data_IF_801669194634
#
_entry.id   IF_801669194634
#
_cell.length_a   1.000
_cell.length_b   1.000
_cell.length_c   1.000
_cell.angle_alpha   90.00
_cell.angle_beta   90.00
_cell.angle_gamma   90.00
#
_symmetry.space_group_name_H-M   'P 1'
#
loop_
_entity.id
_entity.type
_entity.pdbx_description
1 polymer ?
#
# COMPACT_ATOMS: atom_id res chain seq x y z
N UNK A 1 -9.57 7.58 -19.85
CA UNK A 1 -10.92 6.31 -19.88
C UNK A 1 -10.88 6.98 -21.38
N UNK A 2 -11.74 7.89 -22.64
CA UNK A 2 -12.35 8.14 -23.70
C UNK A 2 -11.28 7.52 -24.65
N UNK A 3 -10.02 8.37 -24.39
CA UNK A 3 -9.04 7.96 -24.75
C UNK A 3 -8.80 6.21 -25.07
N UNK A 4 -8.58 5.71 -24.05
CA UNK A 4 -8.91 4.44 -24.15
C UNK A 4 -9.63 3.49 -24.65
N UNK A 5 -11.19 3.61 -24.51
CA UNK A 5 -11.89 3.19 -25.24
C UNK A 5 -11.71 3.17 -26.96
N UNK A 6 -11.25 4.61 -27.16
CA UNK A 6 -11.03 4.94 -28.79
C UNK A 6 -10.01 4.03 -29.04
N UNK A 7 -9.11 4.16 -28.39
CA UNK A 7 -7.90 3.62 -29.10
C UNK A 7 -8.07 1.94 -28.91
N UNK A 8 -9.08 1.18 -28.05
CA UNK A 8 -9.42 -0.27 -27.71
C UNK A 8 -10.11 -0.65 -29.35
N UNK A 9 -11.18 0.21 -29.78
CA UNK A 9 -12.12 0.22 -31.23
C UNK A 9 -10.83 0.52 -32.12
N UNK A 10 -10.41 1.21 -32.14
CA UNK A 10 -9.28 1.12 -33.27
C UNK A 10 -8.37 0.46 -33.09
N UNK A 11 -7.95 -0.60 -31.90
CA UNK A 11 -7.22 -2.07 -31.85
C UNK A 11 -7.88 -3.22 -32.86
N UNK A 12 -9.00 -2.68 -32.75
CA UNK A 12 -9.99 -3.67 -33.52
C UNK A 12 -10.11 -4.08 -34.82
N UNK A 13 -9.91 -2.93 -35.59
CA UNK A 13 -9.99 -2.80 -36.67
C UNK A 13 -8.77 -3.82 -37.69
N UNK A 14 -7.56 -3.88 -37.22
CA UNK A 14 -7.03 -4.75 -36.99
C UNK A 14 -7.35 -6.42 -37.85
N UNK A 15 -8.61 -6.68 -36.38
CA UNK A 15 -8.82 -8.10 -36.69
C UNK A 15 -9.87 -8.25 -37.97
N UNK A 16 -10.69 -7.20 -38.42
CA UNK A 16 -11.48 -7.41 -39.43
C UNK A 16 -10.92 -7.17 -40.75
N UNK A 17 -9.55 -6.26 -40.51
CA UNK A 17 -9.23 -6.71 -41.89
C UNK A 17 -8.35 -7.20 -42.29
N UNK A 18 -7.64 -7.91 -41.34
CA UNK A 18 -6.80 -9.44 -41.33
C UNK A 18 -7.91 -10.46 -41.76
N UNK A 19 -9.21 -10.48 -41.21
CA UNK A 19 -10.39 -11.57 -42.01
C UNK A 19 -10.67 -11.14 -43.08
N UNK A 20 -10.49 -9.81 -43.71
CA UNK A 20 -10.99 -9.85 -45.24
C UNK A 20 -9.63 -10.14 -45.55
N UNK A 21 -8.63 -9.92 -45.79
CA UNK A 21 -7.10 -10.47 -46.29
C UNK A 21 -7.52 -11.93 -46.66
N UNK A 22 -7.55 -12.56 -45.63
CA UNK A 22 -7.67 -14.08 -45.72
C UNK A 22 -8.99 -14.29 -46.45
N UNK A 23 -10.20 -13.49 -46.73
CA UNK A 23 -10.95 -14.39 -47.59
C UNK A 23 -10.33 -13.76 -49.13
N UNK A 24 -9.94 -12.87 -49.26
CA UNK A 24 -9.24 -12.59 -50.43
C UNK A 24 -8.55 -13.35 -50.79
N UNK A 25 -7.53 -14.04 -49.98
CA UNK A 25 -7.05 -14.71 -50.59
C UNK A 25 -6.99 -16.19 -50.88
N UNK A 26 -8.16 -16.56 -50.04
CA UNK A 26 -8.63 -17.76 -50.27
C UNK A 26 -10.00 -17.60 -51.35
N UNK A 27 -10.20 -16.54 -51.76
CA UNK A 27 -11.17 -16.25 -53.03
C UNK A 27 -10.17 -16.71 -54.15
N UNK A 28 -8.99 -16.67 -53.87
CA UNK A 28 -7.91 -16.69 -54.92
C UNK A 28 -7.06 -15.48 -55.80
N UNK A 29 -7.06 -14.08 -55.17
CA UNK A 29 -7.38 -12.71 -55.63
C UNK A 29 -5.72 -12.98 -55.53
N UNK A 30 -4.86 -12.49 -56.55
CA UNK A 30 -3.55 -12.37 -56.82
C UNK A 30 -2.96 -11.13 -56.97
N UNK A 31 -4.03 -9.91 -56.94
CA UNK A 31 -3.66 -8.56 -57.48
C UNK A 31 -3.37 -7.79 -55.82
N UNK A 32 -2.10 -7.59 -56.15
CA UNK A 32 -1.76 -6.74 -54.74
C UNK A 32 -2.00 -5.62 -54.34
N UNK A 33 -3.26 -4.99 -55.00
CA UNK A 33 -3.69 -3.57 -54.97
C UNK A 33 -4.93 -3.73 -54.45
N UNK A 34 -5.57 -5.24 -54.12
CA UNK A 34 -6.48 -5.53 -53.71
C UNK A 34 -6.69 -5.68 -51.98
N UNK A 35 -5.43 -6.01 -51.40
CA UNK A 35 -4.51 -6.20 -50.58
C UNK A 35 -4.49 -4.66 -49.76
N UNK A 36 -3.39 -3.60 -50.52
CA UNK A 36 -3.38 -2.48 -49.98
C UNK A 36 -4.34 -1.95 -49.33
N UNK A 37 -5.26 -1.63 -49.76
CA UNK A 37 -6.44 -0.84 -48.87
C UNK A 37 -6.41 -1.15 -47.20
N UNK A 38 -6.75 -2.92 -47.03
CA UNK A 38 -6.82 -3.41 -45.77
C UNK A 38 -5.44 -3.01 -44.97
N UNK A 39 -4.18 -3.34 -45.96
CA UNK A 39 -2.91 -3.19 -45.11
C UNK A 39 -2.82 -1.90 -44.34
N UNK A 40 -3.23 -0.71 -45.16
CA UNK A 40 -3.19 0.64 -44.73
C UNK A 40 -4.33 1.12 -43.78
N UNK A 41 -4.94 0.02 -44.00
CA UNK A 41 -6.29 0.06 -42.86
C UNK A 41 -5.91 -0.96 -41.18
N UNK A 42 -5.13 -1.94 -41.33
CA UNK A 42 -4.43 -2.30 -40.18
C UNK A 42 -3.13 -1.67 -39.71
N UNK A 43 -1.86 -0.89 -40.22
CA UNK A 43 -1.21 0.57 -40.39
C UNK A 43 -2.06 1.45 -39.20
N UNK A 44 -2.67 1.84 -40.40
CA UNK A 44 -3.91 3.72 -39.51
C UNK A 44 -4.34 3.10 -38.35
N UNK A 45 -4.78 1.50 -38.11
CA UNK A 45 -5.82 1.01 -36.71
C UNK A 45 -4.45 1.17 -35.95
N UNK A 46 -3.72 0.62 -36.00
CA UNK A 46 -2.63 -0.25 -35.31
C UNK A 46 -1.75 1.23 -34.75
N UNK A 47 -1.42 2.32 -35.41
CA UNK A 47 -0.71 3.56 -35.63
C UNK A 47 -1.77 4.54 -34.23
N UNK A 48 -3.06 4.72 -34.82
CA UNK A 48 -4.09 5.02 -33.74
C UNK A 48 -4.27 4.81 -32.39
N UNK A 49 -4.23 3.04 -32.33
CA UNK A 49 -4.38 2.51 -31.24
C UNK A 49 -3.04 2.96 -30.47
N UNK A 50 -1.97 2.77 -30.74
CA UNK A 50 -0.84 2.96 -30.50
C UNK A 50 -0.46 4.11 -29.52
N UNK A 51 -0.86 5.69 -30.47
CA UNK A 51 -1.16 6.77 -30.08
C UNK A 51 -1.68 7.08 -29.06
N UNK A 52 -3.14 6.67 -29.23
CA UNK A 52 -4.44 6.99 -28.14
C UNK A 52 -3.85 6.33 -26.86
N UNK A 53 -3.41 4.51 -27.14
CA UNK A 53 -3.23 4.38 -25.75
C UNK A 53 -1.66 4.44 -24.88
N UNK A 54 -0.76 5.29 -26.02
CA UNK A 54 -0.05 5.78 -24.84
C UNK A 54 -0.38 7.42 -24.68
N UNK A 55 -0.88 7.94 -25.03
CA UNK A 55 -1.63 9.45 -24.35
C UNK A 55 -2.30 9.01 -23.55
N UNK A 56 -3.11 7.87 -23.15
CA UNK A 56 -3.82 7.61 -22.03
C UNK A 56 -3.48 7.27 -20.92
N UNK A 57 -1.83 6.63 -21.21
CA UNK A 57 -1.03 6.03 -20.01
C UNK A 57 -0.59 7.12 -19.63
N UNK A 58 0.14 7.88 -20.76
CA UNK A 58 0.68 9.34 -20.19
C UNK A 58 -0.19 9.96 -19.36
N UNK A 59 -0.94 10.19 -19.33
CA UNK A 59 -1.54 11.13 -18.59
C UNK A 59 -1.93 10.48 -17.73
N UNK A 60 -2.39 8.73 -17.14
CA UNK A 60 -3.04 8.29 -16.16
C UNK A 60 -1.68 8.16 -15.10
N UNK A 61 -0.19 8.18 -15.77
CA UNK A 61 0.55 8.38 -14.96
C UNK A 61 0.70 9.52 -14.42
N UNK A 62 0.27 10.67 -15.01
CA UNK A 62 0.64 12.09 -14.05
C UNK A 62 -0.03 12.24 -13.12
N UNK A 63 -1.71 11.65 -13.76
CA UNK A 63 -2.43 11.79 -12.56
C UNK A 63 -2.26 10.79 -11.18
N UNK A 64 -1.16 9.91 -11.19
CA UNK A 64 -0.70 8.72 -10.05
C UNK A 64 -0.05 9.61 -9.57
N UNK A 65 0.73 9.96 -10.28
CA UNK A 65 2.25 11.20 -9.23
C UNK A 65 1.71 12.39 -8.68
N UNK A 66 0.63 12.69 -9.17
CA UNK A 66 -0.15 13.70 -8.26
C UNK A 66 -0.48 13.71 -7.45
N UNK A 67 -1.65 11.91 -7.46
CA UNK A 67 -1.96 11.22 -6.49
C UNK A 67 -1.19 11.27 -5.03
N UNK A 68 -0.29 10.67 -5.61
CA UNK A 68 0.89 10.02 -4.38
C UNK A 68 1.53 10.94 -3.45
N UNK A 69 1.68 12.09 -4.63
CA UNK A 69 1.85 13.36 -4.41
C UNK A 69 1.30 13.84 -2.80
N UNK A 70 0.21 13.80 -2.99
CA UNK A 70 -1.06 14.37 -1.99
C UNK A 70 -1.07 14.14 -1.02
N UNK A 71 -0.91 12.09 -1.18
CA UNK A 71 -0.86 11.22 -0.09
C UNK A 71 0.47 11.34 0.66
N UNK A 72 1.53 11.83 0.15
CA UNK A 72 2.51 12.09 0.89
C UNK A 72 2.64 13.00 1.32
N UNK A 73 2.02 14.58 0.83
CA UNK A 73 1.84 15.51 1.78
C UNK A 73 0.80 15.64 3.31
N UNK A 74 0.05 14.47 2.46
CA UNK A 74 -1.40 14.92 4.20
C UNK A 74 -0.86 14.04 4.81
N UNK A 75 0.20 12.86 5.18
CA UNK A 75 1.28 11.77 5.89
C UNK A 75 1.81 12.78 6.62
N UNK A 76 2.72 13.66 5.93
CA UNK A 76 3.86 14.52 6.62
C UNK A 76 3.27 15.55 7.29
N UNK A 77 1.94 16.37 6.61
CA UNK A 77 0.90 17.49 7.57
C UNK A 77 0.95 16.57 8.82
N UNK A 78 0.01 15.73 8.46
CA UNK A 78 -0.59 14.66 9.61
C UNK A 78 -0.34 14.68 10.93
N UNK A 79 1.49 14.62 10.72
CA UNK A 79 2.84 13.98 11.80
C UNK A 79 2.65 14.36 12.73
N UNK A 80 2.88 15.80 12.75
CA UNK A 80 3.17 16.75 13.60
C UNK A 80 2.34 16.86 14.45
N UNK A 81 0.63 16.52 14.37
CA UNK A 81 -0.55 16.68 14.62
C UNK A 81 -0.73 15.74 15.99
N UNK A 82 0.18 14.69 15.59
CA UNK A 82 -0.10 12.67 16.26
C UNK A 82 0.27 12.64 17.61
N UNK A 83 -0.13 12.11 18.64
CA UNK A 83 0.34 12.46 19.96
C UNK A 83 2.32 12.44 19.61
N UNK A 84 3.07 13.08 20.06
CA UNK A 84 4.84 13.03 19.88
C UNK A 84 5.10 11.64 20.20
N UNK A 85 4.73 11.12 21.10
CA UNK A 85 4.67 9.56 21.77
C UNK A 85 4.53 8.11 21.10
N UNK A 86 3.30 7.99 20.01
CA UNK A 86 2.62 7.51 19.30
C UNK A 86 3.62 7.42 17.89
N UNK A 87 4.28 8.75 17.58
CA UNK A 87 4.74 8.66 16.31
C UNK A 87 6.33 8.31 16.79
N UNK A 88 6.99 8.60 18.06
CA UNK A 88 8.69 8.05 18.16
C UNK A 88 8.32 6.57 18.63
N UNK A 89 7.43 5.91 19.07
CA UNK A 89 6.86 3.95 19.23
C UNK A 89 7.05 3.73 17.58
N UNK A 90 7.28 4.20 16.70
CA UNK A 90 7.49 3.57 15.81
C UNK A 90 8.71 4.11 15.01
N UNK A 91 9.64 3.32 14.86
CA UNK A 91 10.80 3.43 14.02
C UNK A 91 11.01 4.04 12.91
N UNK A 92 11.93 5.43 12.42
CA UNK A 92 12.16 5.98 11.18
C UNK A 92 12.34 5.35 10.37
N UNK A 93 12.61 3.47 10.33
CA UNK A 93 12.51 2.92 9.29
C UNK A 93 10.95 2.84 8.95
N UNK A 94 10.07 2.20 10.29
CA UNK A 94 8.73 2.08 9.90
C UNK A 94 8.24 3.25 9.18
N UNK A 95 8.58 4.76 9.11
CA UNK A 95 7.84 5.66 8.42
C UNK A 95 7.82 5.71 7.30
N UNK A 96 9.33 5.97 6.99
CA UNK A 96 10.09 5.30 5.61
C UNK A 96 8.93 4.21 4.83
N UNK A 97 9.30 3.42 5.48
CA UNK A 97 8.17 1.80 5.15
C UNK A 97 6.83 2.53 4.19
N UNK A 98 6.14 3.14 5.05
CA UNK A 98 4.41 3.55 4.87
C UNK A 98 4.92 4.53 4.08
N UNK A 99 5.05 5.76 4.36
CA UNK A 99 5.32 6.97 3.39
C UNK A 99 6.32 6.95 2.15
N UNK A 100 6.88 6.43 2.24
CA UNK A 100 7.98 6.22 1.01
C UNK A 100 7.64 4.69 -0.23
N UNK A 101 7.99 4.06 0.71
CA UNK A 101 7.60 2.50 -0.20
C UNK A 101 6.61 2.16 -0.56
N UNK A 102 5.43 2.34 0.42
CA UNK A 102 4.12 1.17 0.55
C UNK A 102 3.13 2.54 -0.49
N UNK A 103 3.16 3.63 -0.60
CA UNK A 103 3.23 4.89 -1.12
C UNK A 103 3.13 4.76 -2.90
N UNK A 104 4.65 4.67 -2.75
CA UNK A 104 5.21 3.94 -4.46
C UNK A 104 4.71 2.86 -4.93
N UNK A 105 4.15 1.64 -3.75
CA UNK A 105 3.81 0.97 -4.75
C UNK A 105 2.03 0.51 -5.09
N UNK A 106 1.80 1.86 -4.79
CA UNK A 106 0.28 1.77 -5.45
C UNK A 106 0.83 2.69 -7.08
N UNK A 107 2.12 3.07 -7.35
CA UNK A 107 2.47 3.56 -8.66
C UNK A 107 1.63 2.97 -10.16
N UNK A 108 2.32 1.99 -9.93
CA UNK A 108 1.73 0.78 -11.31
C UNK A 108 0.63 0.42 -11.15
N UNK A 109 -0.02 0.06 -10.27
CA UNK A 109 -1.44 0.03 -10.41
C UNK A 109 -2.40 1.13 -10.77
N UNK A 110 -2.34 2.12 -9.77
CA UNK A 110 -3.27 2.91 -10.42
C UNK A 110 -2.71 3.75 -11.78
N UNK A 111 -1.59 4.20 -12.00
CA UNK A 111 -1.38 4.50 -13.42
C UNK A 111 -1.87 3.52 -14.73
N UNK A 112 -1.83 2.45 -14.39
CA UNK A 112 -2.27 1.20 -15.39
C UNK A 112 -3.82 1.33 -15.15
N UNK A 113 -4.25 1.19 -14.18
CA UNK A 113 -6.05 0.67 -13.84
C UNK A 113 -7.53 1.56 -14.93
N UNK A 114 -7.03 3.01 -15.30
CA UNK A 114 -8.07 3.53 -16.28
C UNK A 114 -7.61 3.23 -17.46
N UNK A 115 -6.33 3.18 -18.09
CA UNK A 115 -6.51 2.73 -19.27
C UNK A 115 -6.08 1.26 -19.65
N UNK A 116 -5.77 0.48 -18.78
CA UNK A 116 -5.62 -1.48 -19.12
C UNK A 116 -7.01 -2.04 -18.61
N UNK A 117 -7.12 -1.42 -17.78
CA UNK A 117 -8.25 -1.85 -17.16
C UNK A 117 -9.92 -1.55 -17.96
N UNK A 118 -9.56 -0.74 -18.44
CA UNK A 118 -11.15 0.04 -19.71
C UNK A 118 -10.38 -1.00 -20.93
N UNK A 119 -9.30 -1.02 -21.64
CA UNK A 119 -9.15 -1.46 -22.66
C UNK A 119 -9.77 -2.93 -21.98
N UNK A 120 -8.91 -3.85 -20.85
CA UNK A 120 -9.20 -5.26 -21.10
C UNK A 120 -10.64 -6.11 -20.52
N UNK A 121 -11.97 -4.67 -20.28
CA UNK A 121 -13.82 -5.09 -20.57
C UNK A 121 -14.02 -4.31 -21.63
N UNK A 122 -13.61 -3.38 -22.11
CA UNK A 122 -13.96 -3.18 -23.51
C UNK A 122 -13.84 -3.84 -24.68
N UNK A 123 -12.62 -4.47 -24.76
CA UNK A 123 -11.94 -5.08 -26.01
C UNK A 123 -13.26 -6.20 -25.84
N UNK A 124 -13.12 -7.38 -25.44
CA UNK A 124 -14.07 -8.25 -24.85
C UNK A 124 -14.99 -8.08 -25.18
N UNK A 125 -16.02 -6.87 -25.20
CA UNK A 125 -17.52 -6.58 -25.09
C UNK A 125 -17.56 -6.27 -26.51
N UNK A 126 -16.39 -5.41 -27.25
CA UNK A 126 -16.97 -5.12 -28.64
C UNK A 126 -16.66 -6.28 -29.11
N UNK A 127 -15.81 -7.14 -29.07
CA UNK A 127 -15.08 -8.63 -30.02
C UNK A 127 -16.68 -9.06 -30.02
N UNK A 128 -17.25 -8.83 -28.56
CA UNK A 128 -18.68 -10.44 -28.35
C UNK A 128 -19.57 -9.30 -28.96
N UNK A 129 -20.05 -7.82 -29.43
CA UNK A 129 -20.75 -7.69 -30.22
C UNK A 129 -20.40 -7.66 -31.24
N UNK A 130 -19.60 -7.55 -31.98
CA UNK A 130 -18.67 -7.96 -33.00
C UNK A 130 -19.59 -9.40 -33.20
N UNK A 131 -19.21 -10.57 -32.81
CA UNK A 131 -19.37 -12.10 -32.96
C UNK A 131 -21.35 -11.99 -33.14
N UNK A 132 -21.60 -11.61 -32.15
CA UNK A 132 -23.33 -11.43 -32.22
C UNK A 132 -23.69 -11.48 -33.22
N UNK A 133 -23.13 -9.92 -34.10
CA UNK A 133 -23.47 -8.99 -35.38
C UNK A 133 -23.19 -10.22 -36.64
N UNK A 134 -21.94 -10.79 -36.19
CA UNK A 134 -21.76 -11.82 -37.17
C UNK A 134 -22.58 -13.16 -37.26
N UNK A 135 -22.66 -13.85 -36.57
CA UNK A 135 -23.57 -15.12 -36.03
C UNK A 135 -23.62 -15.37 -34.51
N UNK A 136 -25.42 -14.91 -33.83
CA UNK A 136 -25.40 -15.14 -33.03
C UNK A 136 -25.29 -16.62 -32.26
N UNK A 137 -25.22 -17.68 -33.41
CA UNK A 137 -25.45 -18.66 -32.35
C UNK A 137 -23.47 -19.69 -32.51
N UNK A 138 -22.88 -18.57 -32.88
CA UNK A 138 -21.16 -18.96 -32.56
C UNK A 138 -21.32 -17.84 -31.53
N UNK A 139 -21.26 -16.69 -31.55
CA UNK A 139 -21.56 -15.94 -30.16
C UNK A 139 -21.79 -16.65 -28.93
N UNK A 140 -22.77 -17.11 -29.08
CA UNK A 140 -22.99 -17.63 -27.39
C UNK A 140 -22.43 -18.99 -27.80
N UNK A 141 -22.05 -19.95 -28.30
CA UNK A 141 -20.93 -20.91 -28.16
C UNK A 141 -19.40 -20.45 -27.69
N UNK A 142 -18.94 -19.41 -28.14
CA UNK A 142 -17.59 -18.74 -27.38
C UNK A 142 -17.92 -18.40 -26.00
N UNK A 143 -19.47 -18.05 -25.72
CA UNK A 143 -19.48 -17.89 -24.20
C UNK A 143 -19.73 -19.05 -23.63
N UNK A 144 -19.76 -20.26 -24.04
CA UNK A 144 -20.43 -21.65 -23.30
C UNK A 144 -18.72 -21.69 -22.57
N UNK A 145 -17.99 -21.63 -22.78
CA UNK A 145 -16.66 -21.84 -22.03
C UNK A 145 -16.24 -21.15 -20.89
N UNK A 146 -16.85 -19.96 -20.38
CA UNK A 146 -16.62 -19.30 -19.73
C UNK A 146 -17.51 -19.59 -18.25
N UNK A 147 -18.76 -20.55 -18.02
CA UNK A 147 -19.34 -20.68 -17.22
C UNK A 147 -18.65 -22.03 -16.42
N UNK A 148 -17.90 -23.17 -17.59
CA UNK A 148 -17.08 -23.65 -17.13
C UNK A 148 -15.95 -23.51 -16.19
N UNK A 149 -15.31 -22.13 -16.47
CA UNK A 149 -13.73 -21.67 -16.25
C UNK A 149 -14.87 -21.19 -15.02
N UNK A 150 -15.67 -20.03 -14.75
CA UNK A 150 -15.81 -19.52 -13.50
C UNK A 150 -16.58 -20.78 -12.56
N UNK A 151 -16.50 -21.80 -12.80
CA UNK A 151 -17.03 -23.19 -11.86
C UNK A 151 -15.85 -23.46 -11.69
N UNK A 152 -14.83 -23.66 -12.12
CA UNK A 152 -13.71 -23.93 -11.41
C UNK A 152 -13.42 -22.96 -10.92
N UNK A 153 -13.23 -21.77 -11.05
CA UNK A 153 -12.84 -20.47 -10.35
C UNK A 153 -13.89 -20.53 -8.92
N UNK A 154 -14.81 -20.72 -9.05
CA UNK A 154 -15.64 -20.78 -7.63
C UNK A 154 -15.05 -21.71 -6.69
N UNK A 155 -14.53 -23.05 -7.17
CA UNK A 155 -14.29 -24.04 -6.19
C UNK A 155 -12.75 -23.56 -5.39
N UNK A 156 -12.23 -22.88 -5.92
CA UNK A 156 -11.17 -21.90 -5.14
C UNK A 156 -11.76 -21.17 -4.56
N UNK A 157 -12.56 -19.98 -4.77
CA UNK A 157 -12.67 -18.82 -4.16
C UNK A 157 -13.78 -19.60 -3.21
N UNK A 158 -14.93 -20.11 -2.98
CA UNK A 158 -15.78 -20.95 -1.56
C UNK A 158 -14.51 -20.99 -0.51
N UNK A 159 -13.59 -21.52 -0.11
CA UNK A 159 -12.34 -21.77 0.71
C UNK A 159 -11.72 -20.62 0.44
N UNK A 160 -11.42 -19.72 0.08
CA UNK A 160 -9.82 -18.37 -0.38
C UNK A 160 -9.78 -17.83 1.31
N UNK A 161 -11.25 -17.16 1.91
CA UNK A 161 -10.79 -16.26 2.57
C UNK A 161 -10.22 -17.03 4.37
N UNK A 162 -10.88 -18.43 4.14
CA UNK A 162 -10.42 -18.62 5.49
C UNK A 162 -8.69 -19.72 5.12
N UNK A 163 -8.86 -19.45 3.96
CA UNK A 163 -7.02 -20.17 3.48
C UNK A 163 -6.15 -19.01 3.81
N UNK A 164 -6.97 -17.68 3.39
CA UNK A 164 -6.18 -16.53 3.50
C UNK A 164 -6.03 -15.99 4.91
N UNK A 165 -6.92 -16.26 5.52
CA UNK A 165 -6.45 -15.80 6.98
C UNK A 165 -6.05 -16.82 7.75
N UNK A 166 -5.60 -18.26 7.38
CA UNK A 166 -4.50 -19.20 7.49
C UNK A 166 -2.95 -18.94 7.27
N UNK A 167 -3.16 -18.67 6.01
CA UNK A 167 -1.78 -17.92 5.98
C UNK A 167 -1.09 -16.42 6.20
N UNK A 168 -2.05 -16.10 6.67
CA UNK A 168 -1.48 -14.66 7.59
C UNK A 168 -1.18 -15.03 8.67
N UNK A 169 -1.91 -16.30 9.26
CA UNK A 169 -1.60 -16.71 10.90
C UNK A 169 -0.50 -17.00 10.58
N UNK A 170 -0.14 -18.24 10.06
CA UNK A 170 1.39 -19.10 10.07
C UNK A 170 1.99 -18.03 9.82
N UNK A 171 2.13 -16.85 8.44
CA UNK A 171 3.27 -16.00 8.55
C UNK A 171 3.67 -14.91 9.87
N UNK A 172 2.05 -15.05 9.99
CA UNK A 172 2.52 -13.97 11.90
C UNK A 172 3.53 -15.08 12.49
N UNK A 173 3.43 -15.81 13.02
CA UNK A 173 3.54 -16.57 14.06
C UNK A 173 5.01 -16.89 13.45
N UNK A 174 5.47 -17.05 12.16
CA UNK A 174 6.66 -16.94 11.31
C UNK A 174 7.29 -16.01 12.04
N UNK A 175 6.84 -14.63 11.79
CA UNK A 175 7.67 -13.57 12.02
C UNK A 175 7.91 -13.30 13.08
N UNK A 176 6.93 -13.41 13.96
CA UNK A 176 6.66 -12.91 15.63
C UNK A 176 8.23 -14.17 16.42
N UNK A 177 8.34 -15.53 16.01
CA UNK A 177 9.27 -16.34 16.34
C UNK A 177 10.31 -16.08 15.31
N UNK A 178 10.75 -15.48 14.59
CA UNK A 178 11.72 -14.71 14.11
C UNK A 178 12.33 -13.58 14.56
N UNK A 179 11.36 -12.47 14.73
CA UNK A 179 11.98 -11.71 16.01
C UNK A 179 12.29 -12.09 17.16
N UNK A 180 11.29 -12.87 17.52
CA UNK A 180 11.63 -13.20 18.92
C UNK A 180 13.74 -13.94 19.40
N UNK A 181 13.87 -14.30 18.09
CA UNK A 181 14.85 -15.06 17.95
C UNK A 181 15.70 -14.11 17.54
N UNK A 182 16.02 -13.45 17.38
CA UNK A 182 16.99 -11.71 16.73
C UNK A 182 17.14 -11.36 17.79
N UNK A 183 16.39 -10.69 18.56
CA UNK A 183 16.09 -10.15 19.58
C UNK A 183 17.20 -10.74 20.79
N UNK A 184 16.74 -12.10 21.08
CA UNK A 184 17.39 -13.04 22.06
C UNK A 184 18.54 -13.49 21.57
N UNK A 185 19.38 -13.51 20.48
CA UNK A 185 20.30 -14.00 20.19
C UNK A 185 21.27 -14.34 21.34
N UNK A 186 21.33 -12.83 21.63
CA UNK A 186 22.69 -12.92 22.82
C UNK A 186 21.89 -13.58 24.11
N UNK A 187 20.98 -13.88 24.75
CA UNK A 187 20.92 -14.82 25.84
C UNK A 187 20.99 -16.30 25.69
N UNK A 188 20.55 -16.29 24.02
CA UNK A 188 20.21 -17.97 23.45
C UNK A 188 21.98 -18.38 23.18
N UNK A 189 22.42 -17.65 23.16
CA UNK A 189 24.05 -17.62 22.42
C UNK A 189 24.75 -17.84 24.06
N UNK A 190 24.65 -16.87 25.03
CA UNK A 190 24.91 -17.11 26.73
C UNK A 190 24.46 -18.56 27.37
N UNK A 191 23.49 -18.93 27.02
CA UNK A 191 23.19 -20.07 27.94
C UNK A 191 22.86 -21.08 27.05
N UNK A 192 23.97 -21.10 25.85
CA UNK A 192 23.74 -22.11 25.11
C UNK A 192 22.80 -22.65 24.60
N UNK A 193 21.23 -22.28 24.28
CA UNK A 193 20.29 -22.70 24.01
C UNK A 193 20.22 -22.40 22.44
N UNK A 194 21.05 -22.64 21.78
CA UNK A 194 21.12 -22.43 20.27
C UNK A 194 20.43 -23.39 19.43
N UNK A 195 20.01 -24.78 20.06
CA UNK A 195 19.64 -25.46 19.34
C UNK A 195 18.11 -25.55 19.45
N UNK A 196 17.73 -25.27 20.71
CA UNK A 196 16.32 -25.54 20.91
C UNK A 196 15.42 -24.38 20.15
N UNK A 197 16.16 -23.41 20.36
CA UNK A 197 15.86 -22.04 19.57
C UNK A 197 15.49 -21.91 18.88
N UNK A 198 16.69 -22.70 17.61
CA UNK A 198 16.74 -22.65 16.09
C UNK A 198 15.93 -23.73 15.78
N UNK A 199 15.67 -24.68 16.11
CA UNK A 199 14.58 -25.85 16.17
C UNK A 199 13.30 -24.90 15.89
N UNK A 200 12.81 -24.61 16.85
CA UNK A 200 11.78 -23.31 17.11
C UNK A 200 11.26 -22.90 15.79
N UNK A 201 12.12 -22.05 15.49
CA UNK A 201 12.25 -21.09 14.40
C UNK A 201 12.19 -22.16 13.07
N UNK A 202 13.22 -22.79 12.57
CA UNK A 202 12.76 -24.02 11.81
C UNK A 202 11.54 -24.76 11.43
N UNK A 203 10.93 -24.57 12.91
CA UNK A 203 9.42 -25.26 12.62
C UNK A 203 8.61 -24.60 12.42
N UNK A 204 8.51 -23.65 13.03
CA UNK A 204 7.85 -22.47 12.12
C UNK A 204 8.07 -21.76 10.96
N UNK A 205 8.73 -21.92 10.39
CA UNK A 205 9.24 -21.31 9.19
C UNK A 205 8.83 -22.97 8.24
N UNK A 206 8.86 -23.77 8.35
CA UNK A 206 8.79 -25.31 7.98
C UNK A 206 6.68 -25.22 7.60
N UNK A 207 6.22 -24.99 9.01
CA UNK A 207 5.03 -24.84 9.04
C UNK A 207 4.02 -23.27 7.93
N UNK A 208 4.82 -22.57 7.94
CA UNK A 208 4.22 -21.70 7.11
C UNK A 208 4.42 -22.29 6.07
N UNK A 209 6.10 -22.69 5.18
CA UNK A 209 6.00 -22.99 4.08
C UNK A 209 5.06 -24.44 3.82
N UNK A 210 4.65 -25.74 4.66
CA UNK A 210 3.80 -26.39 4.56
C UNK A 210 2.41 -26.10 4.26
N UNK A 211 1.90 -25.03 5.08
CA UNK A 211 0.41 -24.41 4.72
C UNK A 211 0.37 -23.62 3.44
N UNK A 212 1.60 -22.88 3.05
CA UNK A 212 0.98 -22.27 1.33
C UNK A 212 1.47 -23.41 0.49
N UNK A 213 2.22 -24.48 0.71
CA UNK A 213 2.09 -25.85 -0.51
C UNK A 213 1.07 -26.94 -0.52
N UNK A 214 0.00 -26.72 0.78
CA UNK A 214 -1.36 -27.35 0.94
C UNK A 214 -2.18 -26.34 0.30
N UNK A 215 -2.49 -25.17 0.63
CA UNK A 215 -2.96 -24.58 0.54
C UNK A 215 -3.00 -24.48 -1.26
N UNK A 216 -1.78 -24.41 -2.23
CA UNK A 216 -1.46 -24.25 -3.56
C UNK A 216 -2.06 -25.71 -4.03
N UNK A 217 -1.95 -26.57 -3.52
CA UNK A 217 -2.10 -27.79 -3.66
C UNK A 217 -3.20 -28.31 -3.83
N UNK A 218 -4.02 -27.99 -3.19
CA UNK A 218 -5.61 -27.67 -2.99
C UNK A 218 -6.46 -26.56 -3.90
N UNK A 219 -5.72 -25.77 -4.35
CA UNK A 219 -6.26 -24.46 -5.16
C UNK A 219 -5.83 -25.06 -6.59
N UNK A 220 -4.90 -25.71 -6.66
CA UNK A 220 -3.88 -26.13 -7.93
C UNK A 220 -4.95 -26.32 -9.18
N UNK A 221 -5.68 -27.54 -9.33
CA UNK A 221 -6.69 -27.91 -10.06
C UNK A 221 -7.92 -26.86 -10.45
N UNK A 222 -8.89 -26.32 -9.46
CA UNK A 222 -9.61 -25.13 -10.31
C UNK A 222 -8.77 -24.05 -10.35
N UNK A 223 -7.65 -23.69 -10.39
CA UNK A 223 -6.75 -22.50 -10.62
C UNK A 223 -6.23 -23.14 -12.51
N UNK A 224 -5.80 -24.18 -11.93
CA UNK A 224 -5.18 -24.65 -13.66
C UNK A 224 -6.61 -25.01 -14.84
N UNK A 225 -7.45 -25.40 -14.11
CA UNK A 225 -8.44 -25.25 -14.76
C UNK A 225 -9.42 -24.17 -15.74
N UNK A 226 -9.45 -23.50 -14.42
CA UNK A 226 -9.88 -21.96 -14.76
C UNK A 226 -9.30 -21.49 -15.83
N UNK A 227 -7.94 -21.28 -15.69
CA UNK A 227 -6.48 -20.60 -16.87
C UNK A 227 -6.66 -21.33 -18.21
N UNK A 228 -7.17 -22.77 -18.11
CA UNK A 228 -7.02 -23.28 -19.42
C UNK A 228 -8.40 -22.65 -19.93
N UNK A 229 -9.65 -22.95 -19.45
CA UNK A 229 -10.45 -22.37 -20.03
C UNK A 229 -10.97 -21.43 -20.59
N UNK A 230 -10.40 -20.03 -19.81
CA UNK A 230 -10.83 -18.81 -20.19
C UNK A 230 -10.23 -18.75 -21.47
N UNK A 231 -9.06 -18.85 -22.09
CA UNK A 231 -8.96 -18.54 -23.41
C UNK A 231 -9.29 -19.94 -24.04
N UNK A 232 -9.67 -20.83 -23.84
CA UNK A 232 -10.71 -21.82 -24.82
C UNK A 232 -12.07 -21.73 -25.47
N UNK A 233 -12.19 -20.77 -26.31
CA UNK A 233 -13.14 -20.15 -27.11
C UNK A 233 -13.00 -21.16 -28.28
N UNK A 234 -12.12 -21.48 -28.89
CA UNK A 234 -11.37 -22.74 -29.96
C UNK A 234 -12.23 -24.13 -30.11
N UNK A 235 -12.68 -24.48 -28.79
CA UNK A 235 -12.96 -25.69 -28.67
C UNK A 235 -14.39 -25.94 -28.58
N UNK A 236 -15.49 -24.74 -28.54
CA UNK A 236 -16.53 -24.38 -29.13
C UNK A 236 -16.45 -24.20 -30.47
N UNK A 237 -15.96 -23.34 -30.69
CA UNK A 237 -15.68 -22.54 -32.45
C UNK A 237 -15.42 -22.98 -33.49
N UNK A 238 -14.31 -23.82 -33.35
CA UNK A 238 -13.53 -24.67 -34.61
C UNK A 238 -14.70 -25.72 -34.91
N UNK A 239 -15.25 -26.94 -34.27
CA UNK A 239 -16.18 -27.75 -34.31
C UNK A 239 -17.69 -27.44 -35.11
N UNK A 240 -18.33 -26.50 -34.14
CA UNK A 240 -19.81 -26.34 -34.43
C UNK A 240 -19.54 -24.95 -35.37
N UNK A 241 -18.63 -23.97 -35.69
CA UNK A 241 -18.71 -23.19 -36.50
C UNK A 241 -17.88 -23.98 -38.82
N UNK A 242 -17.40 -25.05 -38.38
CA UNK A 242 -17.45 -26.23 -39.73
C UNK A 242 -18.16 -26.83 -39.83
N UNK A 243 -19.51 -27.35 -38.76
CA UNK A 243 -20.15 -28.04 -38.91
C UNK A 243 -21.38 -27.12 -39.42
N UNK A 244 -21.31 -25.78 -39.22
CA UNK A 244 -22.24 -25.01 -39.49
C UNK A 244 -21.90 -24.45 -41.27
N UNK A 245 -20.51 -24.27 -41.83
CA UNK A 245 -20.34 -23.89 -42.51
C UNK A 245 -20.20 -25.09 -43.77
N UNK A 246 -19.83 -26.58 -43.62
CA UNK A 246 -20.25 -27.53 -44.47
C UNK A 246 -21.62 -27.37 -44.99
N UNK A 247 -22.81 -27.43 -44.08
CA UNK A 247 -24.04 -27.72 -43.82
C UNK A 247 -25.07 -25.95 -44.49
N UNK A 248 -23.51 -25.55 -45.15
CA UNK A 248 -24.27 -24.18 -45.59
C UNK A 248 -24.92 -23.13 -45.30
N UNK A 249 -25.09 -23.37 -43.79
CA UNK A 249 -25.60 -22.60 -42.91
C UNK A 249 -24.63 -20.74 -42.29
N UNK A 250 -23.97 -21.15 -42.40
CA UNK A 250 -22.39 -20.16 -41.88
C UNK A 250 -21.74 -19.96 -43.57
N UNK A 251 -20.85 -18.79 -43.98
CA UNK A 251 -20.16 -18.38 -45.18
C UNK A 251 -18.46 -18.52 -44.58
N UNK A 252 -17.55 -18.91 -45.62
CA UNK A 252 -16.40 -19.42 -44.86
C UNK A 252 -15.88 -17.69 -44.51
N UNK A 253 -16.00 -16.82 -45.04
CA UNK A 253 -15.72 -15.45 -44.96
C UNK A 253 -16.18 -15.15 -43.34
N UNK A 254 -17.47 -15.56 -42.90
CA UNK A 254 -17.83 -14.98 -41.47
C UNK A 254 -17.46 -15.98 -40.57
N UNK A 255 -17.17 -17.29 -40.74
CA UNK A 255 -16.33 -18.73 -40.02
C UNK A 255 -15.04 -18.25 -39.53
N UNK A 256 -14.11 -17.44 -40.77
CA UNK A 256 -12.33 -17.42 -40.55
C UNK A 256 -12.37 -15.97 -39.82
N UNK A 257 -13.61 -14.91 -40.13
CA UNK A 257 -13.87 -13.71 -39.11
C UNK A 257 -14.13 -13.58 -37.50
N UNK A 258 -14.76 -15.04 -37.53
CA UNK A 258 -15.28 -15.35 -35.44
C UNK A 258 -13.52 -16.11 -35.45
N UNK A 259 -13.08 -16.75 -36.23
CA UNK A 259 -11.99 -16.83 -35.43
C UNK A 259 -11.18 -16.45 -35.30
N UNK A 260 -10.64 -15.08 -35.98
CA UNK A 260 -9.66 -14.18 -35.37
C UNK A 260 -10.58 -13.66 -34.32
N UNK A 261 -11.73 -13.08 -34.44
CA UNK A 261 -12.06 -12.08 -33.56
C UNK A 261 -12.01 -12.68 -31.79
N UNK A 262 -12.59 -13.97 -31.86
CA UNK A 262 -12.29 -14.96 -30.76
C UNK A 262 -10.79 -14.52 -30.82
N UNK A 263 -10.23 -15.35 -30.83
CA UNK A 263 -8.28 -14.97 -30.57
C UNK A 263 -8.10 -14.23 -29.90
N UNK A 264 -8.54 -12.94 -30.00
CA UNK A 264 -8.53 -11.47 -29.93
C UNK A 264 -9.07 -11.43 -28.23
N UNK A 265 -9.70 -12.57 -27.94
CA UNK A 265 -10.97 -11.99 -26.89
C UNK A 265 -10.65 -12.64 -25.15
N UNK A 266 -9.39 -13.86 -25.55
CA UNK A 266 -8.47 -14.71 -24.26
C UNK A 266 -7.58 -13.88 -23.73
N UNK A 267 -6.73 -12.90 -24.24
CA UNK A 267 -5.39 -12.57 -23.53
C UNK A 267 -6.15 -10.90 -22.60
N UNK A 268 -7.10 -9.73 -23.23
CA UNK A 268 -8.06 -9.08 -22.19
C UNK A 268 -8.99 -9.33 -21.15
N UNK A 269 -9.31 -10.80 -21.13
CA UNK A 269 -10.29 -11.48 -20.62
C UNK A 269 -9.46 -11.78 -19.00
N UNK A 270 -8.51 -12.52 -19.27
CA UNK A 270 -7.04 -12.71 -18.07
C UNK A 270 -6.46 -11.88 -18.23
N UNK A 271 -5.75 -10.87 -18.57
CA UNK A 271 -5.33 -9.91 -17.89
C UNK A 271 -6.51 -9.02 -17.11
N UNK A 272 -7.88 -8.56 -16.96
CA UNK A 272 -8.73 -8.07 -16.36
C UNK A 272 -8.77 -9.02 -15.42
N UNK A 273 -8.68 -10.27 -14.62
CA UNK A 273 -8.76 -10.87 -14.08
C UNK A 273 -7.65 -10.60 -12.86
N UNK A 274 -6.23 -11.06 -13.29
CA UNK A 274 -5.01 -10.59 -12.95
C UNK A 274 -5.13 -9.23 -11.80
N UNK A 275 -6.09 -8.18 -12.77
CA UNK A 275 -6.19 -6.76 -12.13
C UNK A 275 -6.59 -6.42 -10.94
N UNK A 276 -7.70 -7.32 -10.63
CA UNK A 276 -8.64 -7.64 -9.67
C UNK A 276 -7.10 -7.96 -8.30
N UNK A 277 -6.67 -8.93 -8.36
CA UNK A 277 -5.45 -9.16 -7.57
C UNK A 277 -4.38 -7.50 -7.42
N UNK A 278 -4.49 -6.95 -8.50
CA UNK A 278 -3.65 -5.76 -8.11
C UNK A 278 -4.31 -5.22 -7.18
N UNK A 279 -5.65 -4.89 -7.33
CA UNK A 279 -6.32 -3.74 -6.80
C UNK A 279 -6.53 -4.04 -5.27
N UNK A 280 -6.70 -5.21 -4.77
CA UNK A 280 -6.94 -5.49 -3.71
C UNK A 280 -5.65 -5.06 -2.85
N UNK A 281 -4.39 -5.44 -3.26
CA UNK A 281 -3.03 -5.20 -2.43
C UNK A 281 -3.13 -3.40 -2.35
N UNK A 282 -3.38 -2.78 -3.61
CA UNK A 282 -3.67 -1.01 -3.28
C UNK A 282 -4.50 -1.10 -2.09
N UNK A 283 -5.86 -2.10 -1.98
CA UNK A 283 -6.69 -1.04 -0.89
C UNK A 283 -6.02 -1.68 0.38
N UNK A 284 -5.12 -2.11 0.78
CA UNK A 284 -4.30 -2.83 2.33
C UNK A 284 -3.14 -1.24 2.13
N UNK A 285 -2.68 -1.10 1.31
CA UNK A 285 -1.54 0.46 1.85
C UNK A 285 -2.91 1.38 1.88
N UNK A 286 -4.00 1.53 1.28
CA UNK A 286 -4.97 2.84 1.27
C UNK A 286 -5.36 2.38 2.54
N UNK A 287 -5.55 1.45 3.17
CA UNK A 287 -5.88 1.25 4.72
C UNK A 287 -5.05 1.39 5.76
N UNK A 288 -4.03 1.36 5.37
CA UNK A 288 -2.86 1.67 6.31
C UNK A 288 -2.92 3.13 6.65
N UNK A 289 -2.55 4.00 5.28
CA UNK A 289 -2.88 5.26 4.76
C UNK A 289 -3.70 5.67 5.68
N UNK A 290 -5.07 5.12 5.28
CA UNK A 290 -6.09 5.85 5.72
C UNK A 290 -5.89 5.86 8.18
N UNK A 291 -5.42 4.57 8.46
CA UNK A 291 -5.86 4.59 10.06
C UNK A 291 -4.77 5.78 10.51
N UNK A 292 -3.39 6.08 9.81
CA UNK A 292 -2.49 6.75 10.18
C UNK A 292 -3.55 8.36 10.35
N UNK A 293 -3.58 8.72 8.59
CA UNK A 293 -4.71 9.92 8.45
C UNK A 293 -5.72 10.54 9.20
N UNK A 294 -6.38 9.22 10.29
CA UNK A 294 -7.66 9.00 10.65
C UNK A 294 -6.90 9.05 12.39
N UNK A 295 -5.87 9.00 12.79
CA UNK A 295 -5.51 8.64 13.86
C UNK A 295 -5.42 10.00 14.89
N UNK A 296 -6.50 9.71 16.15
CA UNK A 296 -6.84 10.97 16.55
C UNK A 296 -5.81 12.21 16.85
N UNK A 297 -5.41 13.14 16.41
CA UNK A 297 -4.86 14.17 16.86
C UNK A 297 -4.42 14.31 18.89
N UNK A 298 -3.18 15.47 18.36
CA UNK A 298 -3.24 15.69 20.04
C UNK A 298 -4.63 17.11 20.19
N UNK A 299 -5.16 16.71 21.08
CA UNK A 299 -6.70 17.91 21.53
C UNK A 299 -5.85 19.07 22.39
N UNK A 300 -5.55 20.39 21.93
CA UNK A 300 -4.90 21.14 22.19
C UNK A 300 -5.83 22.62 21.98
N UNK A 301 -5.67 24.19 22.92
CA UNK A 301 -6.13 24.82 22.85
C UNK A 301 -5.41 25.69 21.87
N UNK A 302 -5.73 26.58 21.08
CA UNK A 302 -5.28 27.37 19.72
C UNK A 302 -5.13 28.97 20.25
N UNK A 303 -5.45 28.90 21.68
CA UNK A 303 -5.50 30.65 21.83
C UNK A 303 -4.09 30.78 23.20
N UNK A 304 -3.09 31.46 22.54
CA UNK A 304 -2.64 31.78 23.24
C UNK A 304 -2.49 31.76 24.96
N UNK A 305 -1.17 31.33 26.32
CA UNK A 305 -2.26 31.20 26.98
C UNK A 305 -0.71 32.30 27.94
N UNK A 306 -0.93 32.90 29.01
CA UNK A 306 -0.08 33.82 29.67
C UNK A 306 0.48 33.10 31.08
N UNK A 307 1.08 32.33 31.29
CA UNK A 307 1.77 32.00 32.63
C UNK A 307 2.02 33.02 33.32
N UNK A 308 1.16 32.65 34.51
CA UNK A 308 0.91 33.34 36.21
C UNK A 308 2.55 33.07 36.98
N UNK A 309 2.29 31.39 36.82
CA UNK A 309 3.36 30.32 37.64
C UNK A 309 3.90 29.45 36.39
N UNK A 310 4.69 28.62 36.78
CA UNK A 310 4.97 27.24 36.42
C UNK A 310 4.60 25.95 37.10
N UNK A 311 4.31 26.15 38.32
CA UNK A 311 3.59 24.81 38.75
C UNK A 311 2.94 23.49 38.56
N UNK A 312 3.60 22.24 38.27
CA UNK A 312 2.91 21.40 37.61
C UNK A 312 1.76 20.85 38.62
N UNK A 313 0.59 20.42 38.33
CA UNK A 313 -0.36 19.71 38.82
C UNK A 313 -0.56 18.40 38.25
N UNK A 314 -0.52 17.26 39.06
CA UNK A 314 -1.19 15.76 38.16
C UNK A 314 -2.21 15.53 39.38
N UNK A 315 -3.19 15.18 38.61
CA UNK A 315 -4.55 15.26 39.72
C UNK A 315 -5.11 14.26 39.28
N UNK A 316 -5.20 13.01 39.84
CA UNK A 316 -5.93 11.56 39.69
C UNK A 316 -5.90 11.12 38.22
N UNK A 317 -4.71 11.09 37.95
CA UNK A 317 -4.14 10.41 36.46
C UNK A 317 -4.25 9.05 36.31
N UNK A 318 -4.72 8.33 35.75
CA UNK A 318 -4.96 6.99 34.70
C UNK A 318 -4.35 7.35 33.51
N UNK A 319 -3.41 6.33 32.81
CA UNK A 319 -2.96 6.28 31.89
C UNK A 319 -2.36 5.08 31.41
N UNK A 320 -2.59 4.57 29.81
CA UNK A 320 -2.14 3.72 29.59
C UNK A 320 -1.57 3.86 27.91
N UNK A 321 -1.00 3.26 27.58
CA UNK A 321 -0.38 3.59 26.17
C UNK A 321 -1.41 2.27 25.28
N UNK A 322 -1.93 1.46 25.37
CA UNK A 322 -3.21 0.77 24.46
C UNK A 322 -4.24 0.71 25.79
N UNK A 323 -5.50 0.98 25.47
CA UNK A 323 -6.56 1.03 26.30
C UNK A 323 -6.88 -0.27 27.60
N UNK A 324 -5.92 -1.44 26.87
CA UNK A 324 -6.05 -2.78 27.65
C UNK A 324 -4.85 -2.89 29.01
N UNK A 325 -3.85 -1.95 28.93
CA UNK A 325 -2.89 -2.21 30.12
C UNK A 325 -2.51 -0.43 30.74
N UNK A 326 -3.77 -0.55 31.84
CA UNK A 326 -2.95 0.54 32.65
C UNK A 326 -1.39 0.82 33.41
N UNK A 327 -0.73 1.80 33.28
CA UNK A 327 0.77 2.02 33.56
C UNK A 327 0.78 3.14 35.31
N UNK A 328 -0.48 4.15 34.60
CA UNK A 328 -0.47 5.29 36.05
C UNK A 328 -2.08 4.63 36.81
N UNK A 329 -1.72 4.52 37.71
CA UNK A 329 -3.39 4.44 38.62
C UNK A 329 -3.99 5.62 39.65
N UNK A 330 -4.51 6.07 39.23
CA UNK A 330 -5.30 7.39 40.07
C UNK A 330 -3.86 8.58 40.64
N UNK A 331 -3.01 8.67 39.71
CA UNK A 331 -1.65 9.48 40.23
C UNK A 331 -1.86 11.12 40.53
N UNK A 332 -1.67 11.50 42.08
CA UNK A 332 -1.36 12.54 42.70
C UNK A 332 -0.12 13.16 42.76
N UNK A 333 0.15 14.32 41.84
CA UNK A 333 1.07 14.92 42.58
C UNK A 333 1.34 16.44 42.23
N UNK A 334 2.36 17.25 42.92
CA UNK A 334 2.28 18.63 43.31
C UNK A 334 4.07 18.93 42.65
N UNK A 335 4.37 19.79 41.68
CA UNK A 335 5.34 20.34 41.86
C UNK A 335 5.77 21.57 41.99
N UNK A 336 5.94 22.24 42.56
CA UNK A 336 6.05 24.13 42.90
C UNK A 336 7.26 24.14 41.88
N UNK A 337 6.81 25.54 41.39
CA UNK A 337 7.52 26.54 40.87
C UNK A 337 8.95 26.15 41.52
N UNK A 338 10.23 26.73 40.77
CA UNK A 338 11.80 26.85 40.73
C UNK A 338 12.33 25.74 41.79
N UNK A 339 11.25 24.50 42.34
CA UNK A 339 12.31 23.32 42.79
C UNK A 339 12.46 22.33 41.91
N UNK A 340 13.66 21.32 42.48
CA UNK A 340 13.59 19.99 41.75
C UNK A 340 12.83 18.64 42.18
N UNK A 341 12.15 17.92 41.31
CA UNK A 341 11.28 16.95 42.02
C UNK A 341 12.09 15.84 41.48
N UNK A 342 12.65 14.88 42.12
CA UNK A 342 13.27 13.46 41.70
C UNK A 342 12.15 12.60 41.90
N UNK A 343 11.82 11.51 40.83
CA UNK A 343 10.83 10.36 40.48
C UNK A 343 11.85 8.97 40.63
N UNK A 344 11.50 8.75 41.77
CA UNK A 344 12.57 7.23 42.15
C UNK A 344 11.48 6.12 42.46
N UNK A 345 11.79 5.03 41.86
CA UNK A 345 11.38 3.60 42.22
C UNK A 345 11.87 2.54 41.19
N UNK A 346 11.29 1.32 40.96
CA UNK A 346 11.63 0.23 39.98
C UNK A 346 11.51 0.15 38.89
N UNK A 347 12.68 0.38 38.18
CA UNK A 347 12.32 0.01 36.46
C UNK A 347 10.96 -0.17 36.25
N UNK A 348 10.45 0.29 35.13
CA UNK A 348 8.96 -0.43 34.73
C UNK A 348 7.73 0.70 35.32
N UNK A 349 8.48 1.15 37.17
CA UNK A 349 6.99 1.77 37.63
C UNK A 349 6.23 3.17 36.89
N UNK A 350 6.61 3.12 35.52
CA UNK A 350 5.63 4.72 34.86
C UNK A 350 6.60 6.02 35.37
N UNK A 351 7.48 6.03 35.69
CA UNK A 351 8.41 7.26 36.00
C UNK A 351 8.60 8.21 34.57
N UNK A 352 9.11 7.37 34.09
CA UNK A 352 9.41 8.09 32.58
C UNK A 352 8.06 8.22 31.86
N UNK A 353 6.80 7.38 31.99
CA UNK A 353 5.34 7.88 31.66
C UNK A 353 4.94 8.74 32.12
N UNK A 354 4.88 9.33 33.08
CA UNK A 354 4.44 10.40 34.06
C UNK A 354 5.80 11.51 33.48
N UNK A 355 6.91 11.39 33.58
CA UNK A 355 7.63 12.56 32.90
C UNK A 355 6.93 13.00 31.04
N UNK A 356 6.72 11.68 30.25
CA UNK A 356 6.57 12.22 29.06
C UNK A 356 5.10 12.78 28.93
N UNK A 357 4.25 12.39 30.04
CA UNK A 357 2.86 13.11 29.82
C UNK A 357 3.05 14.55 30.09
N UNK A 358 3.89 15.07 31.40
CA UNK A 358 4.09 16.17 31.95
C UNK A 358 4.43 17.16 30.67
N UNK A 359 5.52 15.85 30.11
CA UNK A 359 6.16 17.00 29.14
C UNK A 359 4.64 16.74 27.68
N UNK A 360 3.51 16.61 27.41
CA UNK A 360 2.56 16.94 26.33
C UNK A 360 2.90 15.80 25.46
N UNK A 361 3.65 14.50 25.59
CA UNK A 361 3.77 13.58 24.85
C UNK A 361 2.42 12.46 24.18
N UNK A 362 1.62 12.70 25.26
CA UNK A 362 0.38 11.90 24.85
C UNK A 362 -0.68 12.72 25.55
N UNK A 363 -2.06 13.35 25.19
CA UNK A 363 -3.52 12.83 26.31
C UNK A 363 -3.86 12.46 27.17
N UNK A 364 -4.22 12.97 28.48
CA UNK A 364 -4.52 12.30 29.28
C UNK A 364 -6.10 12.34 29.06
N UNK A 365 -6.58 11.04 29.00
CA UNK A 365 -8.25 10.72 29.30
C UNK A 365 -8.98 10.40 30.55
N UNK A 366 -8.52 10.16 31.76
CA UNK A 366 -8.53 10.08 33.16
C UNK A 366 -7.95 11.10 33.59
N UNK A 367 -8.23 12.06 34.80
CA UNK A 367 -7.54 13.03 35.11
C UNK A 367 -7.77 14.05 34.88
N UNK A 368 -6.28 14.89 35.35
CA UNK A 368 -6.11 15.79 34.50
C UNK A 368 -4.12 16.07 34.49
N UNK A 369 -3.53 17.06 33.79
CA UNK A 369 -2.30 17.59 34.28
C UNK A 369 -2.51 19.14 34.13
N UNK A 370 -2.09 19.99 34.95
CA UNK A 370 -2.12 21.70 34.78
C UNK A 370 -1.06 21.84 35.12
N UNK A 371 -0.50 22.84 34.11
CA UNK A 371 0.31 23.90 34.25
C UNK A 371 0.36 25.21 34.24
N UNK A 372 0.88 26.06 35.52
CA UNK A 372 0.63 27.24 35.63
C UNK A 372 -1.11 27.69 36.05
N UNK A 373 -1.93 26.23 36.62
CA UNK A 373 -3.09 26.68 36.85
C UNK A 373 -3.93 26.01 35.23
N UNK A 374 -3.32 26.32 34.28
CA UNK A 374 -3.83 25.74 33.05
C UNK A 374 -4.04 24.15 32.65
N UNK A 375 -4.66 23.80 31.95
CA UNK A 375 -4.64 22.51 31.75
C UNK A 375 -3.82 22.21 30.44
N UNK A 376 -3.18 21.09 30.64
CA UNK A 376 -1.86 21.37 29.27
C UNK A 376 -3.08 20.82 27.95
N UNK A 377 -4.07 20.39 27.75
CA UNK A 377 -5.10 20.56 26.73
C UNK A 377 -5.77 21.29 26.59
N UNK A 378 -5.57 22.73 26.94
CA UNK A 378 -6.09 23.59 26.98
C UNK A 378 -4.97 25.10 25.99
N UNK A 379 -3.57 24.60 26.76
CA UNK A 379 -2.29 25.39 25.83
C UNK A 379 -2.13 24.86 24.63
N UNK A 380 -1.79 25.43 24.09
CA UNK A 380 -0.80 25.35 22.60
C UNK A 380 -0.36 24.77 22.33
N UNK A 381 -0.22 23.20 21.52
CA UNK A 381 0.76 22.58 21.58
C UNK A 381 2.15 23.29 21.05
N UNK A 382 2.24 24.31 20.26
CA UNK A 382 3.78 24.86 20.14
C UNK A 382 4.44 25.70 21.49
N UNK A 383 3.30 26.21 22.09
CA UNK A 383 3.74 26.51 23.48
C UNK A 383 3.52 26.12 24.56
N UNK A 384 3.28 24.96 24.54
CA UNK A 384 3.54 23.85 25.60
C UNK A 384 4.93 23.11 25.52
N UNK A 385 5.26 22.78 24.18
CA UNK A 385 6.87 22.87 23.91
C UNK A 385 7.91 23.93 24.15
N UNK A 386 7.38 24.70 23.87
CA UNK A 386 8.39 26.06 24.23
C UNK A 386 8.76 26.05 25.77
N UNK A 387 7.88 25.62 26.35
CA UNK A 387 7.85 25.87 27.98
C UNK A 387 8.88 24.49 28.55
N UNK A 388 9.10 23.70 27.88
CA UNK A 388 9.42 22.64 28.46
C UNK A 388 10.60 21.61 27.88
N UNK A 389 11.89 21.62 28.13
CA UNK A 389 12.97 21.09 27.95
C UNK A 389 12.85 19.91 28.26
N UNK A 390 12.76 18.89 27.17
CA UNK A 390 13.09 17.24 27.21
C UNK A 390 14.45 17.05 27.09
N UNK A 391 14.93 15.69 27.64
CA UNK A 391 16.26 15.26 27.69
C UNK A 391 15.57 13.94 27.59
N UNK A 392 15.79 12.87 26.68
CA UNK A 392 15.75 11.52 26.36
C UNK A 392 16.79 10.76 27.08
N UNK A 393 16.34 9.66 27.20
CA UNK A 393 17.75 8.32 27.49
C UNK A 393 18.19 8.13 26.27
N UNK A 394 17.68 8.24 25.05
CA UNK A 394 18.40 7.95 23.75
C UNK A 394 18.53 9.01 22.57
N UNK A 395 19.09 9.80 23.34
CA UNK A 395 19.50 10.83 22.39
C UNK A 395 19.77 10.88 20.54
N UNK A 396 18.78 11.80 19.61
CA UNK A 396 19.10 11.35 18.25
C UNK A 396 19.90 12.69 18.00
N UNK A 397 21.07 12.38 17.48
CA UNK A 397 21.75 13.58 16.77
C UNK A 397 21.19 13.73 15.04
N UNK A 398 21.49 14.61 14.71
CA UNK A 398 21.39 15.02 12.84
C UNK A 398 22.07 14.92 12.59
N UNK A 399 22.16 14.30 10.76
CA UNK A 399 23.39 14.13 9.88
C UNK A 399 23.96 15.66 9.66
N UNK A 400 24.51 16.81 10.76
CA UNK A 400 25.04 17.53 10.77
C UNK A 400 25.87 18.05 11.72
N UNK A 401 26.44 19.18 11.65
CA UNK A 401 27.25 19.60 12.97
C UNK A 401 27.06 19.65 14.37
N UNK A 402 27.88 19.68 15.44
CA UNK A 402 27.59 19.73 16.53
C UNK A 402 26.82 21.13 16.97
N UNK A 403 27.62 22.07 16.19
CA UNK A 403 26.77 23.45 16.28
C UNK A 403 25.11 23.66 15.85
N UNK A 404 24.94 23.24 15.18
CA UNK A 404 23.38 22.76 14.38
C UNK A 404 22.59 21.96 15.22
N UNK A 405 23.11 20.72 15.39
CA UNK A 405 22.40 19.88 16.40
C UNK A 405 22.27 20.46 17.86
N UNK A 406 23.08 21.49 18.06
CA UNK A 406 22.94 22.41 19.65
C UNK A 406 21.68 23.75 19.01
N UNK A 407 21.57 24.25 18.25
CA UNK A 407 20.92 25.28 17.54
C UNK A 407 19.31 24.47 17.48
N UNK A 408 19.32 23.34 17.40
CA UNK A 408 17.79 22.99 17.34
C UNK A 408 17.15 23.15 18.73
N UNK A 409 17.21 23.27 19.34
CA UNK A 409 16.61 23.62 20.67
C UNK A 409 16.23 25.12 20.36
N UNK A 410 17.15 26.36 19.89
CA UNK A 410 16.46 27.28 19.36
C UNK A 410 17.55 28.03 18.45
N UNK A 411 16.55 27.96 17.40
CA UNK A 411 17.05 27.97 16.04
C UNK A 411 17.39 29.68 15.46
N UNK A 412 16.97 30.67 16.26
CA UNK A 412 17.17 31.74 16.26
C UNK A 412 18.69 31.91 17.40
N UNK A 413 19.24 31.07 18.00
CA UNK A 413 20.25 31.35 18.91
C UNK A 413 21.71 31.78 17.51
N UNK A 414 22.01 32.87 18.44
CA UNK A 414 23.79 32.95 17.55
C UNK A 414 24.18 32.34 18.03
N UNK A 415 25.68 31.83 17.09
CA UNK A 415 26.96 31.09 17.57
C UNK A 415 27.16 31.74 18.93
N UNK A 416 27.50 32.66 19.48
CA UNK A 416 27.85 32.67 20.95
C UNK A 416 26.92 31.87 21.88
N UNK A 417 25.56 32.10 21.75
CA UNK A 417 24.60 31.46 22.62
C UNK A 417 24.53 29.82 22.35
N UNK A 418 24.96 29.18 21.36
CA UNK A 418 25.09 28.16 21.29
C UNK A 418 26.38 27.61 21.84
N UNK A 419 27.81 28.16 21.65
CA UNK A 419 28.79 27.88 22.26
C UNK A 419 28.80 28.06 23.80
N UNK A 420 28.30 28.87 24.45
CA UNK A 420 27.87 29.15 25.93
C UNK A 420 26.97 28.00 26.56
N UNK A 421 26.12 27.46 25.57
CA UNK A 421 24.65 26.30 26.12
C UNK A 421 26.04 24.94 25.96
N UNK A 422 26.75 24.97 25.07
CA UNK A 422 27.79 23.80 25.06
C UNK A 422 28.62 23.88 26.24
N UNK A 423 29.31 24.89 26.58
CA UNK A 423 29.63 24.76 27.78
C UNK A 423 29.11 24.56 29.09
N UNK A 424 28.19 25.47 29.10
CA UNK A 424 27.07 24.82 30.14
C UNK A 424 26.82 23.60 30.13
N UNK A 425 26.64 22.59 28.98
CA UNK A 425 26.25 21.19 29.49
C UNK A 425 27.48 20.45 29.27
N UNK A 426 28.31 20.97 29.95
CA UNK A 426 29.70 20.11 29.78
C UNK A 426 30.69 19.70 28.97
N UNK A 427 30.50 20.43 27.66
CA UNK A 427 30.95 20.30 26.39
C UNK A 427 32.49 20.85 26.02
N UNK A 428 32.45 21.36 27.24
CA UNK A 428 33.95 22.72 26.68
C UNK A 428 35.15 22.51 27.61
N UNK A 429 36.02 21.84 27.27
CA UNK A 429 37.17 21.72 28.30
C UNK A 429 38.46 21.81 26.63
N UNK A 430 38.53 22.94 26.22
CA UNK A 430 39.78 23.19 25.73
C UNK A 430 39.60 23.34 24.28
N UNK A 431 39.14 23.01 23.05
CA UNK A 431 39.22 22.90 21.59
C UNK A 431 38.35 23.36 20.90
N UNK A 432 38.57 25.01 20.17
CA UNK A 432 37.68 25.49 19.35
C UNK A 432 37.18 24.84 17.99
N UNK A 433 37.35 23.73 17.99
CA UNK A 433 37.06 22.37 16.54
C UNK A 433 36.16 21.37 17.10
N UNK A 434 35.48 21.19 18.55
CA UNK A 434 34.78 20.78 18.62
C UNK A 434 33.24 20.67 18.28
N UNK A 435 32.94 22.00 17.56
CA UNK A 435 31.58 22.35 17.30
C UNK A 435 31.98 22.61 15.84
N UNK A 436 32.41 22.01 14.94
CA UNK A 436 32.78 22.00 13.92
C UNK A 436 31.68 20.96 13.13
#
# INVERSE_FOLDING_TARGET
>A
MALAVIGVACGMVPYFAAAKIIVLLLAGEQAFTAYLPWLLTVLAGFLIRTLLYNSALSLSHKATFSILKTIRQKLLAKLPHLPLGTVMDASSGKWKEIIVDQVDSMETTLAHLFPEMTANIVAPVLILIALFLLDWRLALLSLAVFPIAFLFMMMVMGNYAKDYAGAVKATSEMSSTMIEYINGIQVIKAFNQGKQSYTRLTDKVRANAQYYYDWMRRSQLGMSMAYAFFPAQMLTILPFGWLFYTHGSLSAETFVTVIILALGMAAPIVAAFNFVDTLAQVGTTVGQVDEILKAEEQAHGTQPVSFGDHRIEVQNVSFGYHGDQEILHQVNLSIPQNSMTALVGPSGSGKSTLAMLVAGFWDVKTGRITMGGHDLTEIPLEELYDQIAYVSQDNYLFDDTVRENIRMGRRDATDAEVEAAAHAAGGGSGESGVLR
#
